data_IF_354769748334
#
_entry.id   IF_354769748334
#
_cell.length_a   1.000
_cell.length_b   1.000
_cell.length_c   1.000
_cell.angle_alpha   90.00
_cell.angle_beta   90.00
_cell.angle_gamma   90.00
#
_symmetry.space_group_name_H-M   'P 1'
#
loop_
_entity.id
_entity.type
_entity.pdbx_description
1 polymer ?
#
# COMPACT_ATOMS: atom_id res chain seq x y z
N UNK A 1 -4.97 -3.13 -23.94
CA UNK A 1 -4.70 -3.32 -23.30
C UNK A 1 -3.53 -3.06 -22.38
N UNK A 2 -2.74 -2.22 -23.37
CA UNK A 2 -1.32 -1.33 -22.78
C UNK A 2 -1.46 -0.19 -21.08
N UNK A 3 -2.49 0.30 -21.23
CA UNK A 3 -2.73 1.46 -19.93
C UNK A 3 -3.26 1.19 -18.89
N UNK A 4 -3.80 0.29 -18.67
CA UNK A 4 -3.95 -0.36 -17.30
C UNK A 4 -3.05 -1.59 -16.76
N UNK A 5 -1.58 -1.97 -17.43
CA UNK A 5 -0.47 -2.37 -16.97
C UNK A 5 0.54 -1.01 -16.96
N UNK A 6 0.43 -0.17 -17.50
CA UNK A 6 1.49 0.79 -17.40
C UNK A 6 0.48 1.68 -15.96
N UNK A 7 -0.53 1.62 -15.53
CA UNK A 7 -0.90 2.29 -14.27
C UNK A 7 -0.12 0.83 -13.62
N UNK A 8 -0.50 -0.17 -13.20
CA UNK A 8 -0.43 -1.02 -12.18
C UNK A 8 1.44 -0.98 -11.85
N UNK A 9 2.08 -0.80 -13.36
CA UNK A 9 3.42 -0.92 -13.25
C UNK A 9 3.98 -0.14 -12.65
N UNK A 10 3.20 1.32 -12.62
CA UNK A 10 3.24 2.79 -11.79
C UNK A 10 2.98 2.87 -10.64
N UNK A 11 2.26 1.87 -10.34
CA UNK A 11 2.11 2.02 -8.68
C UNK A 11 2.68 0.58 -8.37
N UNK A 12 3.12 -0.24 -8.46
CA UNK A 12 4.55 -0.91 -8.36
C UNK A 12 5.95 -0.33 -7.85
N UNK A 13 5.69 0.75 -8.78
CA UNK A 13 7.40 1.28 -8.68
C UNK A 13 7.14 1.91 -7.68
N UNK A 14 6.07 3.27 -7.41
CA UNK A 14 6.20 3.75 -6.48
C UNK A 14 6.06 3.08 -5.06
N UNK A 15 4.86 2.11 -4.96
CA UNK A 15 5.12 0.92 -3.41
C UNK A 15 6.93 0.44 -3.46
N UNK A 16 7.48 -0.23 -4.29
CA UNK A 16 9.14 -0.29 -4.12
C UNK A 16 9.99 0.57 -3.54
N UNK A 17 9.38 2.21 -4.03
CA UNK A 17 10.28 3.20 -3.60
C UNK A 17 9.87 3.13 -2.17
N UNK A 18 8.76 3.68 -1.79
CA UNK A 18 8.31 3.94 -0.15
C UNK A 18 8.55 2.90 0.78
N UNK A 19 8.51 0.86 0.22
CA UNK A 19 9.19 0.08 1.12
C UNK A 19 10.71 0.24 1.31
N UNK A 20 11.71 1.16 -0.12
CA UNK A 20 12.96 0.83 0.15
C UNK A 20 13.13 2.07 1.41
N UNK A 21 12.48 3.48 1.62
CA UNK A 21 12.61 4.53 2.23
C UNK A 21 12.14 3.90 3.65
N UNK A 22 11.06 3.01 4.31
CA UNK A 22 10.78 2.19 4.95
C UNK A 22 11.69 1.48 6.46
N UNK A 23 12.42 0.57 4.80
CA UNK A 23 13.27 -0.22 5.42
C UNK A 23 15.28 0.58 5.79
N UNK A 24 15.22 2.08 5.41
CA UNK A 24 16.64 2.52 5.43
C UNK A 24 16.04 3.90 6.68
N UNK A 25 15.10 3.47 6.98
CA UNK A 25 14.44 4.59 8.02
C UNK A 25 14.22 5.97 7.62
N UNK A 26 13.84 6.28 6.71
CA UNK A 26 13.61 7.72 5.70
C UNK A 26 12.16 7.94 6.01
N UNK A 27 10.87 6.52 5.51
CA UNK A 27 9.71 7.00 6.21
C UNK A 27 9.46 6.29 7.42
N UNK A 28 8.13 6.69 8.00
CA UNK A 28 7.49 6.54 9.00
C UNK A 28 6.39 5.79 8.61
N UNK A 29 6.02 4.93 9.41
CA UNK A 29 4.50 4.06 9.10
C UNK A 29 3.83 4.31 10.32
N UNK A 30 3.22 5.69 10.05
CA UNK A 30 1.98 5.73 11.55
C UNK A 30 0.77 5.04 12.32
N UNK A 31 0.54 4.07 11.10
CA UNK A 31 -1.22 3.54 11.39
C UNK A 31 -1.14 2.31 10.78
N UNK A 32 -1.45 1.15 11.21
CA UNK A 32 -1.23 0.01 10.05
C UNK A 32 -2.07 -0.67 11.28
N UNK A 33 -4.14 -0.60 10.44
CA UNK A 33 -4.99 -1.57 11.33
C UNK A 33 -5.53 -2.27 10.16
N UNK A 34 -5.73 -3.54 11.41
CA UNK A 34 -6.34 -4.64 10.21
C UNK A 34 -7.94 -5.29 10.61
N UNK A 35 -8.29 -4.97 9.74
CA UNK A 35 -9.62 -5.48 10.22
C UNK A 35 -10.26 -6.42 9.47
N UNK A 36 -10.80 -7.22 10.16
CA UNK A 36 -11.37 -8.48 10.23
C UNK A 36 -12.53 -8.69 9.85
N UNK A 37 -13.23 -8.68 8.89
CA UNK A 37 -14.51 -9.09 8.95
C UNK A 37 -14.94 -10.52 8.61
N UNK A 38 -16.05 -10.93 8.11
CA UNK A 38 -16.89 -12.37 7.78
C UNK A 38 -16.63 -12.15 6.29
N UNK A 39 -16.11 -11.32 5.27
CA UNK A 39 -15.59 -11.34 4.06
C UNK A 39 -14.65 -11.52 3.87
N UNK A 40 -13.27 -10.73 4.09
CA UNK A 40 -11.89 -11.20 4.27
C UNK A 40 -11.34 -9.84 5.24
N UNK A 41 -9.76 -10.10 5.06
CA UNK A 41 -9.12 -9.29 5.63
C UNK A 41 -8.97 -7.88 4.51
N UNK A 42 -9.18 -6.56 5.32
CA UNK A 42 -9.02 -5.11 5.16
C UNK A 42 -8.10 -4.77 6.19
N UNK A 43 -6.79 -3.94 4.92
CA UNK A 43 -5.46 -3.66 5.97
C UNK A 43 -5.68 -2.17 5.58
N UNK A 44 -5.43 -1.44 6.30
CA UNK A 44 -5.49 -0.01 6.18
C UNK A 44 -4.21 0.45 6.93
N UNK A 45 -4.01 1.59 6.63
CA UNK A 45 -2.68 2.81 7.10
C UNK A 45 -2.33 3.47 6.17
N UNK A 46 -1.43 4.23 6.97
CA UNK A 46 -0.82 5.66 6.79
C UNK A 46 0.67 5.51 6.64
N UNK A 47 1.29 5.97 5.80
CA UNK A 47 3.04 6.16 6.02
C UNK A 47 3.09 7.70 5.35
N UNK A 48 4.24 8.34 6.38
CA UNK A 48 4.99 9.39 5.75
C UNK A 48 6.02 8.89 5.10
N UNK A 49 6.18 9.55 4.13
CA UNK A 49 7.39 9.66 3.21
C UNK A 49 8.16 10.99 2.57
N UNK A 50 9.20 10.74 1.78
CA UNK A 50 9.92 11.78 1.44
C UNK A 50 8.72 12.69 0.52
N UNK A 51 8.12 12.05 -0.13
CA UNK A 51 6.49 12.45 -1.51
C UNK A 51 5.48 13.47 -0.54
N UNK A 52 5.48 12.99 1.03
CA UNK A 52 4.53 13.18 1.85
C UNK A 52 3.82 12.34 2.39
N UNK A 53 2.04 12.32 2.76
CA UNK A 53 1.87 11.43 3.05
C UNK A 53 0.63 10.23 2.02
N UNK A 54 1.16 8.98 2.34
CA UNK A 54 0.68 7.79 1.92
C UNK A 54 -0.57 7.05 2.17
N UNK A 55 -1.95 6.97 1.78
CA UNK A 55 -2.81 6.45 2.19
C UNK A 55 -2.94 4.72 1.61
N UNK A 56 -3.39 4.19 2.54
CA UNK A 56 -3.56 2.17 1.85
C UNK A 56 -4.86 1.57 2.30
N UNK A 57 -5.24 1.06 1.73
CA UNK A 57 -6.22 -0.06 1.39
C UNK A 57 -6.37 -1.29 0.87
N UNK A 58 -5.72 -2.61 1.57
CA UNK A 58 -5.50 -3.83 0.75
C UNK A 58 -6.80 -4.69 1.32
N UNK A 59 -7.81 -5.16 0.40
CA UNK A 59 -8.74 -6.03 0.53
C UNK A 59 -8.41 -7.03 -0.22
N UNK A 60 -8.40 -8.38 1.13
CA UNK A 60 -8.50 -9.50 0.77
C UNK A 60 -9.37 -10.60 0.35
N UNK A 61 -10.34 -10.13 0.03
CA UNK A 61 -11.60 -10.65 -0.09
C UNK A 61 -11.31 -11.88 -1.10
N UNK A 62 -11.41 -13.17 -0.35
CA UNK A 62 -10.99 -14.13 -0.63
C UNK A 62 -12.39 -14.52 -2.02
N UNK A 63 -11.07 -14.72 -2.93
CA UNK A 63 -12.00 -14.97 -4.41
C UNK A 63 -12.78 -16.24 -4.26
N UNK A 64 -13.86 -16.67 -4.72
CA UNK A 64 -14.68 -17.77 -4.45
C UNK A 64 -13.59 -18.70 -5.46
#
# INVERSE_FOLDING_TARGET
MGERRSREDRIAADLESIAAQLREGEATLYGYEVDLDAAGRVQRGGITCADGWFAFEFDERRKP
#
